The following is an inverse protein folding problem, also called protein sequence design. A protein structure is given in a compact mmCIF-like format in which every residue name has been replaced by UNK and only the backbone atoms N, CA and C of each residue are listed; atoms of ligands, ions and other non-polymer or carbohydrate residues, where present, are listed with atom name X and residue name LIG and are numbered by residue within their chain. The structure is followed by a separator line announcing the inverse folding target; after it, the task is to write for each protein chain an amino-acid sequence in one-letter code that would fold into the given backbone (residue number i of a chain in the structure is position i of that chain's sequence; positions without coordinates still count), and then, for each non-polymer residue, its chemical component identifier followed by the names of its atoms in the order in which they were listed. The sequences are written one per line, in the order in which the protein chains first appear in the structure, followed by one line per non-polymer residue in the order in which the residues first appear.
data_IF_709427828771
#
_entry.id   IF_709427828771
#
_cell.length_a   1.000
_cell.length_b   1.000
_cell.length_c   1.000
_cell.angle_alpha   90.00
_cell.angle_beta   90.00
_cell.angle_gamma   90.00
#
_symmetry.space_group_name_H-M   'P 1'
#
loop_
_entity.id
_entity.type
_entity.pdbx_description
1 polymer ?
#
# COMPACT_ATOMS: atom_id res chain seq x y z
N UNK A 1 -22.66 -0.19 18.13
CA UNK A 1 -21.89 -0.44 17.03
C UNK A 1 -20.65 -0.42 16.37
N UNK A 2 -20.24 -2.01 16.48
CA UNK A 2 -18.88 -2.64 16.18
C UNK A 2 -18.32 -1.51 14.87
N UNK A 3 -17.45 -0.80 15.41
CA UNK A 3 -16.44 0.01 14.21
C UNK A 3 -15.66 -1.09 13.55
N UNK A 4 -15.98 -1.53 12.35
CA UNK A 4 -14.79 -2.56 11.28
C UNK A 4 -13.91 -1.57 11.61
N UNK A 5 -12.75 -2.57 11.79
CA UNK A 5 -11.45 -2.01 12.23
C UNK A 5 -10.61 -2.40 11.00
N UNK A 6 -10.10 -1.24 10.00
CA UNK A 6 -9.90 -1.35 9.02
C UNK A 6 -8.61 -1.12 9.73
N UNK A 7 -7.31 -1.58 8.57
CA UNK A 7 -5.63 -0.89 9.28
C UNK A 7 -5.47 -1.75 10.67
N UNK A 8 -6.19 -2.80 11.36
CA UNK A 8 -5.61 -3.00 12.31
C UNK A 8 -4.87 -4.40 12.71
N UNK A 9 -4.50 -4.84 11.71
CA UNK A 9 -3.77 -6.42 11.57
C UNK A 9 -2.50 -6.05 11.83
N UNK A 10 -2.01 -4.74 11.04
CA UNK A 10 -0.21 -4.58 11.55
C UNK A 10 0.12 -4.93 12.40
N UNK A 11 -0.96 -3.92 13.97
CA UNK A 11 -0.49 -4.55 15.49
C UNK A 11 0.45 -6.00 15.71
N UNK A 12 -0.57 -6.74 14.89
CA UNK A 12 0.20 -7.95 14.93
C UNK A 12 1.03 -8.61 14.03
N UNK A 13 1.41 -7.80 13.01
CA UNK A 13 2.05 -7.78 11.90
C UNK A 13 4.12 -9.32 12.87
N UNK A 14 4.63 -8.30 13.94
CA UNK A 14 5.60 -8.68 14.51
C UNK A 14 5.29 -10.23 15.01
N UNK A 15 4.40 -9.99 15.88
CA UNK A 15 4.03 -11.44 16.49
C UNK A 15 3.72 -12.99 15.56
N UNK A 16 2.70 -12.49 14.52
CA UNK A 16 2.57 -13.34 13.67
C UNK A 16 3.51 -13.72 12.74
N UNK A 17 5.01 -12.93 12.15
CA UNK A 17 6.01 -13.36 12.09
C UNK A 17 6.56 -13.95 12.50
N UNK A 18 6.50 -14.32 14.05
CA UNK A 18 7.88 -14.60 15.13
C UNK A 18 6.81 -15.96 15.55
N UNK A 19 5.58 -16.13 15.35
CA UNK A 19 4.75 -17.07 15.85
C UNK A 19 4.40 -18.53 15.04
N UNK A 20 4.48 -18.00 13.89
CA UNK A 20 4.35 -18.68 12.00
C UNK A 20 5.18 -19.53 11.57
N UNK A 21 5.20 -20.76 11.63
CA UNK A 21 6.25 -21.43 10.90
C UNK A 21 6.63 -21.01 8.91
N UNK A 22 5.83 -20.06 8.87
CA UNK A 22 5.58 -19.77 7.33
C UNK A 22 6.00 -18.07 7.27
N UNK A 23 6.24 -17.40 6.11
CA UNK A 23 6.25 -16.01 6.16
C UNK A 23 4.60 -15.17 6.10
N UNK A 24 4.65 -14.51 7.38
CA UNK A 24 3.24 -13.76 7.40
C UNK A 24 3.83 -11.99 6.66
N UNK A 25 2.31 -11.73 6.04
CA UNK A 25 2.46 -10.27 5.52
C UNK A 25 1.07 -9.67 5.76
N UNK A 26 0.48 -9.54 6.94
CA UNK A 26 -1.06 -8.89 7.18
C UNK A 26 -1.55 -7.59 7.02
N UNK A 27 -0.34 -6.37 6.60
CA UNK A 27 -0.96 -5.02 6.41
C UNK A 27 0.30 -4.75 5.31
N UNK A 28 -0.12 -3.89 3.93
CA UNK A 28 0.43 -3.28 3.28
C UNK A 28 1.24 -2.71 3.78
N UNK A 29 1.92 -2.06 4.77
CA UNK A 29 2.57 -1.48 5.27
C UNK A 29 4.31 -1.74 5.53
N UNK A 30 3.78 -3.52 5.47
CA UNK A 30 5.65 -4.27 5.94
C UNK A 30 6.47 -4.32 4.10
N UNK A 31 5.40 -3.28 3.20
CA UNK A 31 6.33 -2.72 2.00
C UNK A 31 6.98 -1.79 2.57
N UNK A 32 6.37 -0.58 3.23
CA UNK A 32 7.46 0.57 3.71
C UNK A 32 8.87 0.30 3.47
N UNK A 33 9.54 -0.54 3.84
CA UNK A 33 11.14 -0.88 4.45
C UNK A 33 11.57 -0.83 3.06
N UNK A 34 11.09 -1.79 2.28
CA UNK A 34 11.33 -2.14 0.68
C UNK A 34 11.20 -0.85 -0.34
N UNK A 35 9.90 -0.01 -0.03
CA UNK A 35 9.93 1.28 -0.87
C UNK A 35 10.75 2.10 -0.91
N UNK A 36 10.98 2.40 0.23
CA UNK A 36 12.19 3.22 0.75
C UNK A 36 13.68 2.93 -0.06
N UNK A 37 13.85 1.75 -0.43
CA UNK A 37 14.84 1.28 -0.74
C UNK A 37 15.04 1.93 -2.42
N UNK A 38 13.56 1.95 -3.10
CA UNK A 38 13.61 1.88 -4.39
C UNK A 38 13.16 3.20 -5.10
N UNK A 39 12.56 4.07 -3.86
CA UNK A 39 12.46 5.63 -4.51
C UNK A 39 13.79 6.50 -4.04
N UNK A 40 13.74 7.88 -4.10
CA UNK A 40 14.94 8.49 -4.12
C UNK A 40 14.86 9.18 -2.38
N UNK A 41 16.13 9.18 -1.87
CA UNK A 41 16.60 9.27 -0.71
C UNK A 41 15.52 10.82 -0.13
N UNK A 42 15.57 11.56 -0.93
CA UNK A 42 14.83 13.41 -0.27
C UNK A 42 12.97 12.76 -1.07
N UNK A 43 12.60 11.85 -1.25
CA UNK A 43 11.20 11.65 -1.69
C UNK A 43 10.59 10.82 -0.30
N UNK A 44 9.08 10.98 -0.37
CA UNK A 44 8.07 10.76 0.78
C UNK A 44 7.35 9.60 -0.05
N UNK A 45 6.82 9.00 1.01
CA UNK A 45 5.72 7.82 0.94
C UNK A 45 4.41 8.28 1.17
N UNK A 46 3.56 8.42 0.22
CA UNK A 46 1.99 8.90 0.55
C UNK A 46 1.30 7.51 0.91
N UNK A 47 0.38 7.33 2.07
CA UNK A 47 -0.49 6.44 2.43
C UNK A 47 -1.77 6.97 2.36
N UNK A 48 -2.34 6.17 1.47
CA UNK A 48 -4.14 6.36 1.61
C UNK A 48 -4.77 5.07 2.33
N UNK A 49 -5.56 5.92 3.40
CA UNK A 49 -6.13 4.77 4.60
C UNK A 49 -7.79 5.43 4.63
N UNK A 50 -8.24 3.94 5.32
CA UNK A 50 -9.73 4.29 5.84
C UNK A 50 -9.23 4.65 7.19
N UNK A 51 -8.26 4.78 8.04
CA UNK A 51 -8.48 5.16 9.05
C UNK A 51 -7.23 5.70 9.70
N UNK A 52 -6.91 6.74 9.47
CA UNK A 52 -5.23 7.43 9.95
C UNK A 52 -5.35 7.23 11.60
N UNK A 53 -6.19 7.38 12.36
CA UNK A 53 -6.00 7.41 13.68
C UNK A 53 -5.83 6.04 14.01
N UNK A 54 -5.57 4.76 13.35
CA UNK A 54 -5.09 3.84 13.66
C UNK A 54 -4.04 3.77 13.04
N UNK A 55 -2.80 4.49 12.32
CA UNK A 55 -1.86 4.59 11.95
C UNK A 55 -0.66 5.29 13.17
N UNK A 56 -0.20 4.68 13.56
CA UNK A 56 0.91 5.17 14.69
C UNK A 56 2.17 4.51 14.79
N UNK A 57 2.78 4.72 16.26
CA UNK A 57 4.12 4.09 16.74
C UNK A 57 4.34 2.70 16.26
N UNK A 58 3.55 2.12 16.94
CA UNK A 58 3.30 0.91 17.66
C UNK A 58 2.95 -0.17 16.61
N UNK A 59 2.12 0.19 15.37
CA UNK A 59 1.45 -0.16 13.93
C UNK A 59 3.04 -0.33 13.33
N UNK A 60 3.88 0.81 13.22
CA UNK A 60 4.66 0.78 12.60
C UNK A 60 6.08 0.08 12.87
N UNK A 61 6.41 0.44 14.29
CA UNK A 61 7.02 -0.57 14.86
C UNK A 61 6.76 -2.39 14.58
N UNK A 62 5.49 -2.67 14.28
CA UNK A 62 5.21 -4.01 14.00
C UNK A 62 5.15 -4.38 12.69
N UNK A 63 5.35 -3.70 11.86
CA UNK A 63 5.59 -3.10 10.55
C UNK A 63 6.62 -2.86 9.98
N UNK A 64 7.79 -2.82 11.00
CA UNK A 64 9.17 -2.80 10.60
C UNK A 64 9.72 -1.66 10.14
N UNK A 65 8.89 -0.47 10.31
CA UNK A 65 8.76 0.93 10.38
C UNK A 65 9.31 1.52 11.33
N UNK A 66 10.77 2.33 11.48
CA UNK A 66 11.32 2.14 12.79
C UNK A 66 10.92 3.89 12.91
N UNK A 67 11.14 4.61 11.65
CA UNK A 67 11.04 6.36 11.77
C UNK A 67 9.77 6.59 10.61
N UNK A 68 8.58 7.20 11.11
CA UNK A 68 7.54 7.75 10.15
C UNK A 68 7.81 9.23 9.43
N UNK A 69 8.85 9.70 9.81
CA UNK A 69 8.93 11.32 9.23
C UNK A 69 8.97 11.64 7.58
N UNK A 70 8.75 10.12 6.85
CA UNK A 70 9.03 10.02 5.34
C UNK A 70 7.72 10.08 4.96
N UNK A 71 6.71 9.24 6.02
CA UNK A 71 5.11 9.14 5.55
C UNK A 71 4.32 10.35 5.72
N UNK A 72 3.45 10.62 4.95
CA UNK A 72 2.36 11.56 4.34
C UNK A 72 1.14 10.65 4.65
N UNK A 73 0.54 10.56 5.46
CA UNK A 73 -1.26 10.14 5.89
C UNK A 73 -2.42 10.29 5.41
N UNK A 74 -3.32 10.13 4.11
CA UNK A 74 -4.55 10.72 4.03
C UNK A 74 -5.21 9.94 4.57
N UNK A 75 -6.56 10.58 5.36
CA UNK A 75 -7.78 9.98 5.37
C UNK A 75 -9.05 9.89 5.04
N UNK A 76 -9.02 8.62 4.40
CA UNK A 76 -10.08 8.31 3.63
C UNK A 76 -11.81 7.96 4.26
N UNK A 77 -11.50 8.09 5.65
CA UNK A 77 -12.92 7.41 6.84
C UNK A 77 -14.11 8.16 6.35
N UNK A 78 -14.23 10.02 6.07
CA UNK A 78 -15.07 10.85 5.77
C UNK A 78 -15.88 11.24 4.39
N UNK A 79 -15.15 10.30 2.90
CA UNK A 79 -15.55 10.10 1.97
C UNK A 79 -16.97 9.69 2.18
N UNK A 80 -17.96 10.64 1.36
CA UNK A 80 -19.30 10.60 1.06
C UNK A 80 -19.54 8.83 0.20
N UNK A 81 -18.72 8.69 -0.43
CA UNK A 81 -19.11 7.61 -0.79
C UNK A 81 -18.28 5.99 -0.11
N UNK A 82 -16.80 6.82 0.10
CA UNK A 82 -16.31 5.75 0.93
C UNK A 82 -16.27 5.28 2.57
N UNK A 83 -17.21 5.98 3.21
CA UNK A 83 -17.73 6.12 4.21
C UNK A 83 -18.41 4.60 4.56
N UNK A 84 -19.52 4.96 3.16
CA UNK A 84 -20.67 3.60 2.88
C UNK A 84 -19.62 2.16 3.31
N UNK A 85 -18.57 1.71 3.19
CA UNK A 85 -18.18 0.81 3.18
C UNK A 85 -17.49 0.71 4.53
N UNK A 86 -17.08 1.79 5.05
CA UNK A 86 -16.83 1.29 6.58
C UNK A 86 -18.56 1.47 7.75
N UNK A 87 -19.20 1.99 7.16
CA UNK A 87 -20.37 1.99 8.02
C UNK A 87 -21.45 0.91 7.90
N UNK A 88 -20.81 -0.15 6.82
CA UNK A 88 -21.73 -1.29 5.94
C UNK A 88 -23.27 -0.77 5.22
N UNK A 89 -23.16 0.11 4.92
CA UNK A 89 -24.88 1.58 4.55
C UNK A 89 -25.12 0.82 2.99
N UNK A 90 -26.01 -0.33 3.00
CA UNK A 90 -26.37 -0.35 1.60
C UNK A 90 -25.38 -0.56 0.19
N UNK A 91 -25.76 0.00 -0.90
CA UNK A 91 -24.96 -0.28 -1.82
C UNK A 91 -23.94 0.26 -2.20
N UNK A 92 -22.27 0.10 -2.35
CA UNK A 92 -21.41 0.97 -2.79
C UNK A 92 -21.41 1.26 -4.32
N UNK A 93 -21.75 2.27 -3.96
CA UNK A 93 -20.93 3.35 -5.47
C UNK A 93 -19.61 3.54 -5.73
N UNK A 94 -18.99 2.42 -6.23
CA UNK A 94 -17.68 1.74 -6.85
C UNK A 94 -17.26 3.25 -7.78
N UNK A 95 -18.09 4.22 -8.53
CA UNK A 95 -17.73 5.37 -9.18
C UNK A 95 -17.72 6.17 -8.69
N UNK A 96 -18.04 6.49 -7.81
CA UNK A 96 -17.99 7.63 -6.31
C UNK A 96 -16.98 7.39 -5.50
N UNK A 97 -16.76 5.86 -4.89
CA UNK A 97 -15.33 5.17 -4.09
C UNK A 97 -14.03 5.86 -4.94
N UNK A 98 -14.18 5.46 -6.52
CA UNK A 98 -13.22 5.59 -6.98
C UNK A 98 -12.53 6.90 -7.49
N UNK A 99 -13.78 8.18 -7.49
CA UNK A 99 -13.37 9.23 -7.19
C UNK A 99 -12.86 10.05 -6.14
N UNK A 100 -13.19 9.57 -5.21
CA UNK A 100 -12.75 9.89 -3.61
C UNK A 100 -11.53 9.84 -3.66
N UNK A 101 -10.96 8.37 -4.00
CA UNK A 101 -9.83 7.60 -3.84
C UNK A 101 -8.44 8.56 -4.83
N UNK A 102 -9.03 8.49 -5.77
CA UNK A 102 -8.33 9.45 -6.81
C UNK A 102 -7.96 10.62 -6.29
N UNK A 103 -9.05 11.42 -5.74
CA UNK A 103 -9.19 12.68 -5.53
C UNK A 103 -7.94 12.84 -4.07
N UNK A 104 -8.01 11.70 -3.00
CA UNK A 104 -7.61 12.00 -1.76
C UNK A 104 -5.94 11.76 -2.48
N UNK A 105 -5.21 10.83 -3.40
CA UNK A 105 -4.53 10.82 -4.26
C UNK A 105 -3.67 12.07 -4.86
N UNK A 106 -4.39 12.75 -5.60
CA UNK A 106 -3.84 13.85 -6.12
C UNK A 106 -3.95 15.04 -5.59
N UNK A 107 -4.68 15.04 -4.28
CA UNK A 107 -4.69 16.12 -3.22
C UNK A 107 -3.36 15.77 -2.45
N UNK A 108 -3.10 14.54 -2.08
CA UNK A 108 -1.74 14.42 -1.28
C UNK A 108 -0.40 14.69 -2.12
N UNK A 109 -0.38 14.34 -3.46
CA UNK A 109 0.71 15.01 -4.28
C UNK A 109 0.77 16.35 -4.67
N UNK A 110 -0.36 16.98 -4.69
CA UNK A 110 -0.14 17.95 -5.08
C UNK A 110 0.31 19.05 -3.21
N UNK A 111 0.10 18.36 -2.22
CA UNK A 111 0.35 19.20 -0.74
C UNK A 111 1.91 18.66 -0.96
N UNK A 112 2.27 17.50 -1.04
CA UNK A 112 3.29 17.07 -1.15
C UNK A 112 4.25 16.63 -2.47
N UNK A 113 4.63 17.35 -3.03
CA UNK A 113 5.35 16.96 -4.42
C UNK A 113 6.70 16.36 -4.56
N UNK A 114 6.78 15.91 -3.24
CA UNK A 114 8.26 15.70 -2.85
C UNK A 114 7.85 13.55 -2.60
N UNK A 115 6.63 13.32 -2.42
CA UNK A 115 5.92 11.95 -2.61
C UNK A 115 6.38 11.36 -3.57
N UNK A 116 7.35 10.46 -3.71
CA UNK A 116 7.96 9.05 -4.70
C UNK A 116 7.29 8.04 -5.04
N UNK A 117 6.03 7.54 -4.19
CA UNK A 117 5.24 6.18 -4.14
C UNK A 117 3.90 6.65 -3.49
N UNK A 118 2.88 5.54 -3.47
CA UNK A 118 1.65 5.81 -2.86
C UNK A 118 1.27 3.90 -2.25
N UNK A 119 1.29 3.97 -1.16
CA UNK A 119 0.24 2.63 -0.60
C UNK A 119 -1.12 2.81 -0.44
N UNK A 120 -1.74 2.21 -0.65
CA UNK A 120 -2.83 1.87 -0.26
C UNK A 120 -3.09 1.14 0.80
N UNK A 121 -3.71 1.61 2.28
CA UNK A 121 -3.69 0.78 3.80
C UNK A 121 -5.05 0.82 3.59
N UNK A 122 -6.14 -0.45 2.94
CA UNK A 122 -7.40 -0.85 3.26
C UNK A 122 -7.38 -1.63 2.20
N UNK A 123 -7.84 -2.99 2.09
CA UNK A 123 -8.68 -3.87 1.82
C UNK A 123 -9.68 -3.56 0.17
N UNK A 124 -10.26 -2.63 0.53
CA UNK A 124 -11.06 -1.78 -0.37
C UNK A 124 -10.74 -0.87 -1.07
N UNK A 125 -9.29 -0.53 -0.99
CA UNK A 125 -8.72 0.16 -1.78
C UNK A 125 -8.01 -0.81 -3.29
N UNK A 126 -7.44 -1.63 -3.56
CA UNK A 126 -6.92 -1.89 -4.51
C UNK A 126 -7.86 -1.98 -6.05
N UNK A 127 -9.27 -2.38 -6.04
CA UNK A 127 -9.84 -2.02 -7.50
C UNK A 127 -9.82 -0.46 -7.97
N UNK A 128 -9.45 0.31 -7.29
CA UNK A 128 -8.95 1.98 -7.52
C UNK A 128 -7.17 2.13 -8.02
N UNK A 129 -6.70 1.19 -6.97
CA UNK A 129 -5.08 1.63 -7.44
C UNK A 129 -4.51 1.75 -9.01
N UNK A 130 -5.37 1.28 -9.97
CA UNK A 130 -4.64 1.58 -11.40
C UNK A 130 -5.26 2.91 -11.71
N UNK A 131 -6.40 3.41 -11.30
CA UNK A 131 -7.39 5.04 -11.50
C UNK A 131 -5.86 6.13 -10.99
N UNK A 132 -5.55 5.70 -9.56
CA UNK A 132 -4.91 6.69 -8.98
C UNK A 132 -3.28 6.36 -9.66
N UNK A 133 -2.56 5.69 -9.61
CA UNK A 133 -1.60 5.15 -10.15
C UNK A 133 -1.50 6.04 -12.38
N UNK A 134 -2.53 5.84 -12.63
CA UNK A 134 -3.05 6.98 -14.33
C UNK A 134 -2.92 8.08 -13.85
N UNK A 135 -3.64 8.72 -12.61
CA UNK A 135 -3.52 10.22 -12.29
C UNK A 135 -2.63 10.73 -11.69
N UNK A 136 -1.82 10.31 -10.78
CA UNK A 136 -0.45 10.68 -9.92
C UNK A 136 0.57 10.80 -10.63
N UNK A 137 0.67 9.53 -11.89
CA UNK A 137 2.22 8.97 -12.46
C UNK A 137 2.99 8.63 -11.34
N UNK A 138 2.66 8.27 -10.14
CA UNK A 138 3.61 7.53 -9.12
C UNK A 138 3.43 5.93 -9.18
N UNK A 139 4.45 5.01 -8.67
CA UNK A 139 4.62 3.69 -8.28
C UNK A 139 3.50 3.78 -7.09
N UNK A 140 2.50 2.77 -7.64
CA UNK A 140 1.46 2.49 -6.27
C UNK A 140 1.24 1.19 -5.94
N UNK A 141 1.28 1.15 -4.52
CA UNK A 141 1.40 -0.27 -4.10
C UNK A 141 0.06 -0.53 -2.87
N UNK A 142 -0.26 -1.89 -2.71
CA UNK A 142 -1.09 -2.40 -2.23
C UNK A 142 -0.55 -3.81 -1.74
N UNK A 143 -2.32 -4.55 -1.02
CA UNK A 143 -1.77 -5.98 -0.77
C UNK A 143 -1.48 -6.87 -2.09
N UNK A 144 -2.35 -6.57 -2.77
CA UNK A 144 -2.10 -7.13 -4.32
C UNK A 144 -0.87 -7.48 -4.97
N UNK A 145 -0.60 -6.03 -5.05
CA UNK A 145 1.29 -6.23 -5.12
C UNK A 145 2.23 -6.50 -4.01
N UNK A 146 1.54 -6.97 -3.09
CA UNK A 146 2.54 -7.56 -1.65
C UNK A 146 2.61 -8.90 -2.43
N UNK A 147 1.10 -9.29 -2.52
CA UNK A 147 0.79 -11.17 -2.70
C UNK A 147 1.58 -11.45 -3.90
N UNK A 148 1.38 -10.72 -5.20
CA UNK A 148 2.68 -11.11 -6.47
C UNK A 148 3.83 -10.52 -6.26
N UNK A 149 4.68 -9.82 -5.34
CA UNK A 149 5.65 -9.59 -5.02
C UNK A 149 6.29 -10.76 -4.33
N UNK A 150 5.58 -11.31 -3.39
CA UNK A 150 5.88 -12.27 -2.26
C UNK A 150 5.88 -13.68 -2.96
N UNK A 151 4.57 -14.08 -3.40
CA UNK A 151 4.54 -15.14 -3.83
C UNK A 151 4.95 -15.98 -5.32
N UNK A 152 5.75 -14.78 -6.22
CA UNK A 152 6.95 -14.42 -6.91
C UNK A 152 6.24 -15.85 -8.10
N UNK A 153 5.34 -15.45 -8.76
CA UNK A 153 4.78 -16.65 -9.29
C UNK A 153 5.64 -17.12 -10.08
N UNK A 154 6.30 -18.24 -9.71
CA UNK A 154 7.45 -19.37 -10.48
C UNK A 154 7.05 -19.78 -11.54
N UNK A 155 5.55 -19.77 -11.73
CA UNK A 155 4.52 -19.72 -12.85
C UNK A 155 4.61 -18.85 -13.86
N UNK A 156 4.65 -17.33 -13.83
CA UNK A 156 4.61 -16.65 -14.73
C UNK A 156 5.60 -16.68 -15.36
N UNK A 157 5.33 -17.66 -17.21
CA UNK A 157 6.25 -17.28 -18.72
C UNK A 157 7.45 -16.39 -18.10
N UNK A 158 6.36 -14.68 -17.73
CA UNK A 158 7.30 -13.27 -17.86
C UNK A 158 8.34 -13.60 -17.56
N UNK A 159 8.31 -13.56 -15.81
CA UNK A 159 9.48 -13.64 -15.05
C UNK A 159 10.69 -14.94 -15.22
N UNK A 160 10.74 -16.19 -16.17
CA UNK A 160 10.98 -17.07 -16.53
C UNK A 160 11.92 -16.34 -17.74
N UNK A 161 11.07 -15.73 -18.48
CA UNK A 161 11.69 -14.86 -19.77
C UNK A 161 12.71 -13.73 -19.61
N UNK A 162 12.25 -12.92 -18.02
CA UNK A 162 13.18 -12.04 -17.52
C UNK A 162 14.37 -12.63 -16.97
N UNK A 163 14.42 -13.18 -16.68
CA UNK A 163 15.59 -13.88 -15.58
C UNK A 163 16.26 -14.71 -16.80
N UNK A 164 15.76 -15.56 -18.04
CA UNK A 164 16.67 -15.96 -19.31
C UNK A 164 17.39 -14.50 -20.06
N UNK A 165 16.68 -13.21 -20.35
CA UNK A 165 17.17 -12.22 -20.25
C UNK A 165 18.53 -11.71 -19.60
N UNK A 166 18.18 -11.36 -18.19
CA UNK A 166 19.24 -11.28 -17.72
C UNK A 166 20.75 -12.07 -17.37
N UNK A 167 20.35 -13.64 -17.49
CA UNK A 167 21.38 -14.58 -18.02
C UNK A 167 22.54 -14.19 -18.95
N UNK A 168 21.88 -12.83 -19.95
CA UNK A 168 22.72 -13.06 -21.20
C UNK A 168 23.66 -11.54 -21.30
N UNK A 169 24.04 -11.67 -19.93
CA UNK A 169 25.01 -10.17 -19.98
C UNK A 169 26.51 -11.35 -20.21
N UNK A 170 26.88 -10.47 -20.89
CA UNK A 170 28.24 -10.78 -21.34
C UNK A 170 29.46 -10.38 -20.23
N UNK A 171 30.55 -11.25 -19.60
CA UNK A 171 31.14 -10.90 -18.42
C UNK A 171 32.08 -9.81 -19.20
N UNK A 172 32.14 -8.11 -18.05
CA UNK A 172 32.63 -7.53 -17.97
C UNK A 172 34.08 -7.84 -17.99
N UNK A 173 34.77 -7.77 -18.86
CA UNK A 173 36.42 -7.60 -18.89
C UNK A 173 36.73 -6.45 -18.19
#
# INVERSE_FOLDING_TARGET
MEKKHYGFFGHFQERLSNDMNIPVAVSSLVQIPWIRTIIRKDQKIGILTANAAALGEQIYHSCGIGDAKDLVVADLRYGENFSVIMEDRGTIDNAGVRREVVSAAKKLTKEHPDIGAILLECSDMPPYASAVQAEVRLPVFDFITQIHTEIADRTDPGYVRLLQRMNGFPSIN
#
